data_IF_354070996935
#
_entry.id   IF_354070996935
#
_cell.length_a   1.000
_cell.length_b   1.000
_cell.length_c   1.000
_cell.angle_alpha   90.00
_cell.angle_beta   90.00
_cell.angle_gamma   90.00
#
_symmetry.space_group_name_H-M   'P 1'
#
loop_
_entity.id
_entity.type
_entity.pdbx_description
1 polymer ?
#
# COMPACT_ATOMS: atom_id res chain seq x y z
N UNK A 1 -53.02 -1.14 2.52
CA UNK A 1 -51.48 -0.77 2.54
C UNK A 1 -51.10 -1.75 1.41
N UNK A 2 -51.06 -1.20 0.60
CA UNK A 2 -50.85 -2.19 -1.11
C UNK A 2 -49.31 -1.60 -1.19
N UNK A 3 -48.67 -2.72 -0.52
CA UNK A 3 -46.57 -2.17 -1.00
C UNK A 3 -46.87 -2.27 -2.48
N UNK A 4 -45.63 -1.09 -3.13
CA UNK A 4 -45.63 -1.20 -4.28
C UNK A 4 -44.96 -2.57 -5.01
N UNK A 5 -45.56 -2.94 -6.37
CA UNK A 5 -44.67 -3.86 -6.72
C UNK A 5 -43.16 -3.99 -7.06
N UNK A 6 -42.11 -4.56 -6.34
CA UNK A 6 -40.65 -4.55 -6.64
C UNK A 6 -40.26 -4.16 -8.42
N UNK A 7 -40.20 -3.38 -8.99
CA UNK A 7 -40.08 -2.85 -9.99
C UNK A 7 -39.00 -4.17 -10.96
N UNK A 8 -39.96 -4.36 -11.82
CA UNK A 8 -39.69 -5.66 -12.65
C UNK A 8 -38.31 -4.73 -13.38
N UNK A 9 -37.52 -5.98 -12.94
CA UNK A 9 -35.86 -5.23 -13.65
C UNK A 9 -35.86 -5.84 -15.15
N UNK A 10 -36.77 -4.76 -15.69
CA UNK A 10 -37.32 -5.40 -17.60
C UNK A 10 -35.76 -4.18 -18.38
N UNK A 11 -35.71 -4.86 -19.64
CA UNK A 11 -34.97 -4.30 -20.84
C UNK A 11 -34.30 -3.36 -20.24
N UNK A 12 -35.49 -2.13 -20.04
CA UNK A 12 -35.24 -0.69 -20.11
C UNK A 12 -34.55 -0.45 -18.51
N UNK A 13 -34.84 -1.30 -17.83
CA UNK A 13 -33.93 -0.95 -16.48
C UNK A 13 -32.80 -1.34 -16.56
N UNK A 14 -32.20 -2.38 -17.43
CA UNK A 14 -30.84 -2.55 -17.43
C UNK A 14 -30.12 -1.88 -18.39
N UNK A 15 -30.92 -1.17 -19.13
CA UNK A 15 -30.20 -0.06 -20.55
C UNK A 15 -29.88 0.91 -19.47
N UNK A 16 -30.71 1.50 -18.62
CA UNK A 16 -30.57 2.45 -17.90
C UNK A 16 -29.09 2.21 -17.00
N UNK A 17 -29.06 1.56 -16.49
CA UNK A 17 -28.24 1.07 -15.25
C UNK A 17 -26.78 0.58 -16.17
N UNK A 18 -27.11 0.25 -17.89
CA UNK A 18 -25.50 0.12 -18.50
C UNK A 18 -25.12 0.85 -18.78
N UNK A 19 -23.32 0.98 -19.17
CA UNK A 19 -22.61 1.52 -19.30
C UNK A 19 -22.13 1.75 -20.45
N UNK A 20 -21.93 2.93 -21.13
CA UNK A 20 -21.91 3.42 -22.54
C UNK A 20 -20.54 2.76 -22.88
N UNK A 21 -20.42 1.99 -23.94
CA UNK A 21 -18.89 1.13 -24.19
C UNK A 21 -18.93 2.30 -25.16
N UNK A 22 -17.44 2.67 -24.83
CA UNK A 22 -16.33 3.74 -25.88
C UNK A 22 -16.22 3.40 -26.84
N UNK A 23 -16.48 4.76 -27.48
CA UNK A 23 -16.14 4.56 -29.32
C UNK A 23 -14.56 3.37 -29.04
N UNK A 24 -14.50 2.76 -30.56
CA UNK A 24 -12.67 2.30 -30.48
C UNK A 24 -12.16 3.63 -31.53
N UNK A 25 -11.30 3.84 -30.44
CA UNK A 25 -10.00 4.59 -30.79
C UNK A 25 -9.11 4.02 -31.62
N UNK A 26 -8.52 4.33 -32.93
CA UNK A 26 -7.44 3.72 -33.64
C UNK A 26 -5.88 3.84 -32.74
N UNK A 27 -5.42 3.25 -32.58
CA UNK A 27 -3.59 3.59 -32.07
C UNK A 27 -2.91 4.80 -32.53
N UNK A 28 -3.14 5.64 -33.71
CA UNK A 28 -2.71 6.29 -33.81
C UNK A 28 -2.73 7.91 -33.57
N UNK A 29 -4.72 7.77 -33.10
CA UNK A 29 -5.07 8.68 -32.57
C UNK A 29 -4.87 8.40 -30.65
N UNK A 30 -4.36 7.47 -30.53
CA UNK A 30 -3.94 7.23 -28.64
C UNK A 30 -3.08 8.08 -28.43
N UNK A 31 -2.08 8.73 -29.07
CA UNK A 31 -0.63 9.01 -28.59
C UNK A 31 -1.29 10.59 -27.70
N UNK A 32 -1.60 11.43 -28.54
CA UNK A 32 -2.04 12.89 -27.79
C UNK A 32 -2.78 12.56 -26.17
N UNK A 33 -4.06 11.43 -26.46
CA UNK A 33 -4.43 10.85 -24.90
C UNK A 33 -3.91 10.29 -23.88
N UNK A 34 -2.63 9.98 -24.60
CA UNK A 34 -1.34 8.88 -23.71
C UNK A 34 -0.67 10.13 -23.02
N UNK A 35 -0.77 10.97 -23.84
CA UNK A 35 0.33 12.04 -23.11
C UNK A 35 -0.22 13.12 -21.84
N UNK A 36 -1.66 12.76 -21.86
CA UNK A 36 -2.84 13.28 -20.90
C UNK A 36 -3.11 12.21 -19.98
N UNK A 37 -2.55 10.95 -20.11
CA UNK A 37 -2.79 9.74 -19.23
C UNK A 37 -1.31 9.76 -18.47
N UNK A 38 -0.41 10.57 -18.67
CA UNK A 38 0.44 10.46 -17.70
C UNK A 38 -0.27 11.03 -16.59
N UNK A 39 -0.39 10.16 -15.57
CA UNK A 39 0.00 10.54 -14.17
C UNK A 39 -0.94 9.72 -12.83
N UNK A 40 -1.61 8.70 -13.52
CA UNK A 40 -2.39 7.58 -12.57
C UNK A 40 -1.52 6.41 -12.08
N UNK A 41 -0.51 6.44 -12.73
CA UNK A 41 0.34 4.56 -12.15
C UNK A 41 2.06 5.27 -11.83
N UNK A 42 2.88 4.82 -11.42
CA UNK A 42 4.28 5.12 -11.10
C UNK A 42 4.69 3.33 -11.25
N UNK A 43 5.84 3.16 -12.02
CA UNK A 43 5.87 1.75 -12.17
C UNK A 43 7.00 1.71 -10.73
N UNK A 44 6.29 0.60 -9.88
CA UNK A 44 6.20 0.04 -8.50
C UNK A 44 8.34 -0.64 -8.78
N UNK A 45 7.87 -1.38 -9.30
CA UNK A 45 9.08 -2.92 -9.77
C UNK A 45 9.05 -2.93 -11.22
N UNK A 46 10.39 -3.47 -11.69
CA UNK A 46 10.18 -3.65 -12.93
C UNK A 46 11.87 -4.95 -13.09
N UNK A 47 10.87 -6.09 -13.29
CA UNK A 47 11.74 -6.84 -13.55
C UNK A 47 12.94 -6.75 -14.55
N UNK A 48 13.93 -6.53 -14.49
CA UNK A 48 15.15 -5.81 -15.52
C UNK A 48 16.49 -7.16 -15.26
N UNK A 49 15.15 -8.50 -15.86
CA UNK A 49 15.86 -9.82 -16.00
C UNK A 49 16.83 -10.32 -17.19
N UNK A 50 18.04 -9.59 -17.11
CA UNK A 50 18.98 -10.09 -17.31
C UNK A 50 20.52 -10.63 -16.53
N UNK A 51 20.52 -9.58 -16.05
CA UNK A 51 21.79 -9.50 -15.25
C UNK A 51 21.53 -9.58 -13.78
N UNK A 52 20.23 -9.40 -13.33
CA UNK A 52 19.87 -9.69 -11.75
C UNK A 52 19.88 -11.12 -11.21
N UNK A 53 20.87 -11.56 -11.20
CA UNK A 53 20.93 -13.00 -9.91
C UNK A 53 20.19 -12.98 -8.63
N UNK A 54 19.25 -13.63 -8.86
CA UNK A 54 17.95 -14.09 -7.35
C UNK A 54 19.12 -13.82 -6.14
N UNK A 55 19.71 -14.80 -6.33
CA UNK A 55 20.82 -14.67 -5.06
C UNK A 55 21.21 -13.63 -4.48
N UNK A 56 21.84 -12.61 -5.61
CA UNK A 56 22.26 -11.16 -5.33
C UNK A 56 21.32 -10.57 -4.37
N UNK A 57 20.12 -10.58 -4.96
CA UNK A 57 18.74 -9.42 -4.45
C UNK A 57 18.45 -10.27 -3.11
N UNK A 58 18.42 -11.74 -2.70
CA UNK A 58 18.46 -12.25 -1.32
C UNK A 58 20.05 -11.96 -0.72
N UNK A 59 21.07 -12.09 -0.58
CA UNK A 59 21.98 -11.58 0.23
C UNK A 59 21.78 -10.61 0.20
N UNK A 60 21.36 -9.21 -0.23
CA UNK A 60 21.55 -7.88 -0.14
C UNK A 60 20.44 -7.55 1.09
N UNK A 61 18.87 -8.56 0.76
CA UNK A 61 17.83 -8.71 1.96
C UNK A 61 18.34 -8.93 3.18
N UNK A 62 19.05 -10.00 3.40
CA UNK A 62 19.38 -10.72 4.35
C UNK A 62 20.67 -9.69 5.47
N UNK A 63 21.10 -8.79 4.34
CA UNK A 63 22.19 -7.95 5.02
C UNK A 63 21.46 -6.64 5.47
N UNK A 64 20.57 -5.90 4.75
CA UNK A 64 19.52 -5.17 5.24
C UNK A 64 19.09 -5.56 6.06
N UNK A 65 17.97 -6.65 6.44
CA UNK A 65 17.89 -7.09 7.56
C UNK A 65 18.37 -7.27 8.78
N UNK A 66 19.82 -7.60 8.97
CA UNK A 66 20.84 -8.60 9.52
C UNK A 66 21.15 -6.67 9.95
N UNK A 67 21.95 -5.96 9.22
CA UNK A 67 22.54 -4.92 9.87
C UNK A 67 21.84 -3.99 10.04
N UNK A 68 20.89 -3.96 9.72
CA UNK A 68 20.02 -2.36 9.47
C UNK A 68 18.24 -2.64 10.04
N UNK A 69 18.23 -3.62 10.62
CA UNK A 69 17.15 -4.04 11.03
C UNK A 69 15.99 -3.54 10.13
N UNK A 70 16.51 -3.21 8.75
CA UNK A 70 15.55 -2.60 8.17
C UNK A 70 14.44 -4.00 6.82
N UNK A 71 12.83 -3.52 6.85
CA UNK A 71 12.31 -4.75 6.31
C UNK A 71 12.37 -5.02 4.85
N UNK A 72 12.16 -6.21 4.72
CA UNK A 72 12.36 -6.10 2.71
C UNK A 72 11.64 -5.32 2.03
N UNK A 73 10.50 -5.11 2.29
CA UNK A 73 9.60 -3.92 1.33
C UNK A 73 10.74 -2.74 1.29
N UNK A 74 11.22 -2.22 2.35
CA UNK A 74 12.04 -0.90 2.70
C UNK A 74 13.37 -0.95 1.64
N UNK A 75 13.89 -2.17 1.93
CA UNK A 75 15.28 -2.20 0.74
C UNK A 75 14.46 -2.76 -0.64
N UNK A 76 13.56 -3.68 -0.79
CA UNK A 76 13.26 -2.94 -2.28
C UNK A 76 13.38 -1.81 -2.60
N UNK A 77 12.27 -0.77 -1.96
CA UNK A 77 12.36 0.26 -2.43
C UNK A 77 13.33 0.93 -2.30
N UNK A 78 14.43 0.90 -1.63
CA UNK A 78 15.93 1.31 -1.51
C UNK A 78 16.62 1.12 -2.90
N UNK A 79 16.35 -0.05 -3.61
CA UNK A 79 17.19 -0.91 -4.48
C UNK A 79 16.61 -0.22 -5.76
N UNK A 80 15.46 -0.17 -5.79
CA UNK A 80 14.48 0.42 -6.62
C UNK A 80 15.10 1.77 -7.21
N UNK A 81 14.71 2.90 -5.69
CA UNK A 81 15.09 4.34 -6.05
C UNK A 81 16.85 4.21 -6.50
N UNK A 82 17.76 3.13 -6.64
CA UNK A 82 19.05 3.21 -7.05
C UNK A 82 19.25 2.62 -8.51
N UNK A 83 17.98 2.93 -9.38
CA UNK A 83 18.03 1.70 -10.31
C UNK A 83 18.39 0.17 -10.07
N UNK A 84 18.24 -0.62 -9.35
CA UNK A 84 18.57 -1.71 -9.16
C UNK A 84 19.99 -2.05 -9.03
N UNK A 85 20.67 -1.43 -8.87
CA UNK A 85 22.12 -1.36 -8.83
C UNK A 85 22.63 -1.46 -6.93
N UNK A 86 22.66 -2.49 -6.69
CA UNK A 86 23.28 -3.52 -5.44
C UNK A 86 24.12 -3.05 -4.65
N UNK A 87 25.25 -2.91 -5.49
CA UNK A 87 26.32 -2.02 -5.06
C UNK A 87 26.05 -0.26 -4.33
N UNK A 88 25.29 0.23 -4.98
CA UNK A 88 24.94 1.69 -4.86
C UNK A 88 23.50 1.58 -3.53
N UNK A 89 22.97 0.38 -3.67
CA UNK A 89 21.80 0.38 -2.44
C UNK A 89 22.71 0.07 -1.43
N UNK A 90 23.74 -0.91 -0.91
CA UNK A 90 23.85 -1.17 -0.08
C UNK A 90 25.03 -0.17 0.61
N UNK A 91 25.73 0.92 -0.03
CA UNK A 91 26.48 1.93 0.49
C UNK A 91 25.30 2.74 1.25
N UNK A 92 23.85 2.92 0.44
CA UNK A 92 22.74 3.48 0.61
C UNK A 92 22.35 3.43 2.07
N UNK A 93 22.05 1.77 1.98
CA UNK A 93 21.84 1.48 3.84
C UNK A 93 22.52 2.04 4.77
N UNK A 94 23.51 2.29 4.65
CA UNK A 94 25.02 2.47 5.92
C UNK A 94 24.35 3.92 6.26
N UNK A 95 24.14 5.04 4.73
CA UNK A 95 23.60 6.36 5.05
C UNK A 95 22.19 6.88 5.24
N UNK A 96 21.18 5.94 5.56
CA UNK A 96 20.18 5.97 6.17
C UNK A 96 19.76 5.75 7.23
N UNK A 97 20.19 6.63 8.47
CA UNK A 97 20.09 6.66 9.51
C UNK A 97 18.28 6.77 10.13
N UNK A 98 17.58 7.01 9.28
CA UNK A 98 16.46 7.17 9.48
C UNK A 98 14.86 6.48 9.07
N UNK A 99 15.91 5.23 8.15
CA UNK A 99 14.87 4.34 7.89
C UNK A 99 14.72 3.19 9.45
N UNK A 100 14.26 3.86 10.34
CA UNK A 100 14.22 3.21 11.75
C UNK A 100 13.28 2.63 11.44
N UNK A 101 13.32 1.04 10.79
CA UNK A 101 12.73 -0.18 11.66
C UNK A 101 11.37 -0.07 10.97
N UNK A 102 10.66 -1.67 11.23
CA UNK A 102 9.39 -1.61 10.67
C UNK A 102 8.21 -0.86 11.00
N UNK A 103 6.94 -0.62 10.42
CA UNK A 103 6.06 0.54 10.22
C UNK A 103 5.33 0.78 11.90
N UNK A 104 5.94 -0.25 12.77
CA UNK A 104 5.54 0.04 14.44
C UNK A 104 6.50 0.43 15.25
N UNK A 105 7.86 0.69 14.71
CA UNK A 105 8.76 1.38 15.40
C UNK A 105 8.31 2.79 15.47
N UNK A 106 8.16 3.53 14.32
CA UNK A 106 7.86 5.07 14.77
C UNK A 106 6.66 5.28 15.52
N UNK A 107 6.36 4.20 16.50
CA UNK A 107 4.62 4.80 17.36
C UNK A 107 5.23 5.05 18.40
N UNK A 108 5.46 5.39 19.32
CA UNK A 108 5.69 5.78 20.69
C UNK A 108 5.58 4.37 21.64
N UNK A 109 6.49 3.88 22.57
CA UNK A 109 5.85 3.11 23.51
C UNK A 109 4.83 3.34 24.24
N UNK A 110 4.00 4.55 24.66
CA UNK A 110 3.62 4.86 25.49
C UNK A 110 1.66 5.26 24.43
N UNK A 111 1.89 5.41 22.98
CA UNK A 111 0.79 5.11 22.18
C UNK A 111 0.35 3.64 22.15
N UNK A 112 1.47 2.61 22.15
CA UNK A 112 1.22 1.53 21.77
C UNK A 112 0.35 0.94 23.28
N UNK A 113 0.54 1.35 24.61
CA UNK A 113 0.19 0.84 25.88
C UNK A 113 -1.45 1.67 25.77
N UNK A 114 -2.03 2.74 25.32
CA UNK A 114 -2.74 3.64 25.19
C UNK A 114 -3.91 2.68 24.16
N UNK A 115 -3.15 2.62 22.88
CA UNK A 115 -3.99 1.59 21.97
C UNK A 115 -4.15 0.15 22.58
N UNK A 116 -3.46 -0.55 23.10
CA UNK A 116 -4.09 -1.52 23.77
C UNK A 116 -4.91 -1.58 25.08
N UNK A 117 -4.64 -0.33 25.73
CA UNK A 117 -6.35 0.20 26.78
C UNK A 117 -7.46 -0.06 25.90
N UNK A 118 -7.35 0.76 24.75
CA UNK A 118 -8.33 1.16 23.68
C UNK A 118 -9.22 0.55 22.98
N UNK A 119 -8.40 -0.74 22.39
CA UNK A 119 -8.82 -2.00 21.90
C UNK A 119 -9.38 -2.78 23.00
N UNK A 120 -8.62 -3.60 24.02
CA UNK A 120 -9.14 -3.85 24.99
C UNK A 120 -10.97 -3.04 25.71
N UNK A 121 -10.88 -2.04 25.78
CA UNK A 121 -12.16 -1.11 26.10
C UNK A 121 -13.28 -1.39 24.85
N UNK A 122 -12.92 -0.88 23.70
CA UNK A 122 -14.41 -0.46 22.79
C UNK A 122 -14.13 -1.73 21.77
N UNK A 123 -12.95 -2.43 21.66
CA UNK A 123 -13.29 -3.31 20.56
C UNK A 123 -12.85 -2.87 19.41
N UNK A 124 -13.95 -3.50 18.32
CA UNK A 124 -13.80 -3.14 16.96
C UNK A 124 -14.36 -1.69 16.91
N UNK A 125 -15.17 -0.82 17.74
CA UNK A 125 -15.75 0.42 17.51
C UNK A 125 -13.98 0.98 17.18
N UNK A 126 -13.12 1.80 16.38
CA UNK A 126 -12.46 2.31 15.41
C UNK A 126 -12.67 3.61 15.94
N UNK A 127 -13.81 4.13 15.59
CA UNK A 127 -13.87 5.92 15.66
C UNK A 127 -14.22 6.22 17.32
N UNK A 128 -14.15 5.09 18.12
CA UNK A 128 -13.90 5.34 19.79
C UNK A 128 -12.63 5.23 20.31
N UNK A 129 -11.86 4.18 19.45
CA UNK A 129 -10.25 4.38 19.54
C UNK A 129 -9.35 5.36 19.05
N UNK A 130 -10.19 6.00 18.11
CA UNK A 130 -9.71 7.18 16.90
C UNK A 130 -9.88 8.63 18.49
N UNK A 131 -10.97 8.55 19.19
CA UNK A 131 -11.43 9.59 19.94
C UNK A 131 -10.60 9.72 20.91
N UNK A 132 -10.10 8.49 21.43
CA UNK A 132 -8.53 8.11 22.48
C UNK A 132 -7.37 8.38 21.59
N UNK A 133 -6.95 8.43 20.79
CA UNK A 133 -5.62 8.91 19.68
C UNK A 133 -5.98 9.29 18.55
N UNK A 134 -6.17 10.85 18.72
CA UNK A 134 -6.94 11.80 17.55
C UNK A 134 -5.82 12.07 16.79
N UNK A 135 -4.33 11.48 17.51
CA UNK A 135 -2.79 12.08 16.18
C UNK A 135 -2.70 11.04 15.13
N UNK A 136 -3.51 9.74 15.87
CA UNK A 136 -3.03 8.12 14.70
C UNK A 136 -4.22 8.00 13.73
N UNK A 137 -3.70 7.91 12.44
CA UNK A 137 -4.77 7.89 11.15
C UNK A 137 -5.68 6.34 11.59
N UNK A 138 -7.00 6.65 11.23
CA UNK A 138 -8.17 5.67 11.20
C UNK A 138 -7.45 4.30 10.65
N UNK A 139 -6.61 4.59 9.71
CA UNK A 139 -5.79 3.95 8.70
C UNK A 139 -5.16 2.75 9.05
N UNK A 140 -4.15 3.33 9.84
CA UNK A 140 -3.07 3.20 10.93
C UNK A 140 -3.76 2.27 12.22
N UNK A 141 -4.65 2.73 12.66
CA UNK A 141 -5.73 1.93 13.76
C UNK A 141 -6.24 0.35 13.35
N UNK A 142 -6.60 0.62 12.17
CA UNK A 142 -7.14 -0.55 11.70
C UNK A 142 -5.93 -1.49 10.82
N UNK A 143 -4.71 -1.25 10.63
CA UNK A 143 -3.70 -1.85 9.80
C UNK A 143 -3.21 -2.63 11.63
N UNK A 144 -3.11 -1.40 12.82
CA UNK A 144 -2.64 -2.19 13.62
C UNK A 144 -3.16 -3.36 14.77
N UNK A 145 -4.61 -2.92 14.07
CA UNK A 145 -5.67 -4.11 14.93
C UNK A 145 -5.58 -5.24 14.06
N UNK A 146 -5.20 -5.27 12.76
CA UNK A 146 -5.07 -6.41 11.46
C UNK A 146 -4.01 -7.26 12.36
N UNK A 147 -3.14 -6.55 12.58
CA UNK A 147 -1.62 -7.24 13.09
C UNK A 147 -1.28 -7.76 14.04
N UNK A 148 -2.36 -7.02 15.31
CA UNK A 148 -2.26 -7.46 16.66
C UNK A 148 -3.56 -8.97 16.98
N UNK A 149 -4.30 -9.05 15.81
CA UNK A 149 -5.56 -9.94 16.25
C UNK A 149 -5.92 -10.71 14.83
N UNK A 150 -5.52 -10.52 13.91
CA UNK A 150 -5.48 -11.59 13.19
C UNK A 150 -4.05 -13.03 13.44
N UNK A 151 -5.08 -13.74 13.73
CA UNK A 151 -4.81 -15.18 13.28
C UNK A 151 -4.93 -15.70 12.52
#
# INVERSE_FOLDING_TARGET
MTYPLKDKRDARYWKQQAATLPDFVPKDEHKPKLAELQHRASILWSPQLKDQDEKNVRDYLDFAASQYEIEEEQALFILRQQGFDIAVARRRLAGIETARGCRYHRWKAQDLVHLSKAFKKHGNDFKKVKEQLPHVPLAELRQYFNFMYSV
#
